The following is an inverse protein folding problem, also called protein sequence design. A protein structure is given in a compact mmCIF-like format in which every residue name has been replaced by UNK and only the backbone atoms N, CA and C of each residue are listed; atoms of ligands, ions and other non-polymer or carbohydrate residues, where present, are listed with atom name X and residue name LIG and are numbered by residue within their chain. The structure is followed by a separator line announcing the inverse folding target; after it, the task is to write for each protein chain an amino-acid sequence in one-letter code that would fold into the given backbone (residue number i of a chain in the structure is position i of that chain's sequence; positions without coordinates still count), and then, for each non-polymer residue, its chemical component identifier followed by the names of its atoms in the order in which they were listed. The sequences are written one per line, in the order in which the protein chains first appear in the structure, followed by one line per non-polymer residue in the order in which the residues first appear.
data_IF_531939485688
#
_entry.id   IF_531939485688
#
_cell.length_a   1.000
_cell.length_b   1.000
_cell.length_c   1.000
_cell.angle_alpha   90.00
_cell.angle_beta   90.00
_cell.angle_gamma   90.00
#
_symmetry.space_group_name_H-M   'P 1'
#
loop_
_entity.id
_entity.type
_entity.pdbx_description
1 polymer ?
#
# COMPACT_ATOMS: atom_id res chain seq x y z
N UNK A 1 9.93 6.76 -28.50
CA UNK A 1 10.69 5.81 -27.21
C UNK A 1 12.54 6.17 -27.34
N UNK A 2 12.72 6.60 -25.85
CA UNK A 2 13.95 6.34 -25.48
C UNK A 2 14.64 5.59 -25.48
N UNK A 3 15.88 5.36 -26.09
CA UNK A 3 17.50 3.98 -26.24
C UNK A 3 17.48 4.91 -24.58
N UNK A 4 17.88 3.15 -23.85
CA UNK A 4 18.57 3.46 -22.56
C UNK A 4 19.14 2.22 -22.11
N UNK A 5 20.23 2.38 -22.21
CA UNK A 5 21.46 1.16 -22.15
C UNK A 5 21.50 0.72 -20.51
N UNK A 6 21.31 -0.09 -20.03
CA UNK A 6 21.74 -0.46 -19.02
C UNK A 6 22.77 -1.94 -18.84
N UNK A 7 23.68 -1.90 -18.03
CA UNK A 7 24.94 -3.02 -17.84
C UNK A 7 24.33 -3.98 -16.82
N UNK A 8 24.25 -5.06 -16.83
CA UNK A 8 23.80 -6.15 -15.83
C UNK A 8 24.79 -6.49 -15.22
N UNK A 9 24.94 -7.01 -14.11
CA UNK A 9 25.89 -8.08 -13.42
C UNK A 9 26.06 -9.64 -13.85
N UNK A 10 26.62 -9.86 -13.74
CA UNK A 10 27.13 -11.76 -14.10
C UNK A 10 25.71 -12.76 -13.79
N UNK A 11 24.82 -12.47 -12.63
CA UNK A 11 23.98 -12.72 -11.77
C UNK A 11 22.93 -12.41 -12.38
N UNK A 12 22.31 -10.82 -12.65
CA UNK A 12 21.50 -10.48 -13.59
C UNK A 12 21.39 -11.03 -15.33
N UNK A 13 22.52 -10.91 -15.41
CA UNK A 13 22.48 -11.50 -17.15
C UNK A 13 21.96 -13.60 -16.94
N UNK A 14 22.85 -14.00 -16.12
CA UNK A 14 22.22 -15.46 -15.90
C UNK A 14 20.69 -15.57 -15.41
N UNK A 15 20.02 -14.73 -14.50
CA UNK A 15 19.02 -14.64 -14.23
C UNK A 15 18.00 -14.48 -15.68
N UNK A 16 18.33 -13.18 -16.44
CA UNK A 16 17.59 -13.15 -17.81
C UNK A 16 17.74 -13.78 -18.32
N UNK A 17 18.71 -14.82 -18.64
CA UNK A 17 18.39 -15.62 -19.64
C UNK A 17 17.66 -16.62 -19.11
N UNK A 18 17.47 -17.45 -17.68
CA UNK A 18 16.86 -18.14 -17.59
C UNK A 18 15.01 -17.70 -17.73
N UNK A 19 14.63 -16.55 -17.16
CA UNK A 19 13.58 -16.08 -17.85
C UNK A 19 12.90 -16.08 -19.05
N UNK A 20 14.15 -15.37 -20.12
CA UNK A 20 13.77 -15.61 -21.62
C UNK A 20 13.49 -16.97 -21.97
N UNK A 21 13.92 -18.48 -21.11
CA UNK A 21 14.05 -19.58 -21.69
C UNK A 21 13.25 -19.93 -21.53
N UNK A 22 12.60 -19.71 -20.18
CA UNK A 22 10.96 -20.23 -19.33
C UNK A 22 10.02 -19.99 -19.95
N UNK A 23 9.77 -18.56 -20.39
CA UNK A 23 8.55 -17.86 -21.05
C UNK A 23 9.10 -17.75 -22.19
N UNK A 24 10.05 -17.71 -23.05
CA UNK A 24 10.14 -17.31 -24.79
C UNK A 24 10.14 -15.87 -25.22
N UNK A 25 10.15 -15.41 -24.35
CA UNK A 25 9.58 -13.85 -25.01
C UNK A 25 10.81 -12.79 -25.02
N UNK A 26 10.82 -12.06 -25.97
CA UNK A 26 12.29 -11.10 -26.18
C UNK A 26 12.77 -10.29 -24.73
N UNK A 27 14.05 -10.49 -24.72
CA UNK A 27 15.03 -9.49 -23.46
C UNK A 27 13.91 -8.00 -23.15
N UNK A 28 13.30 -7.55 -24.28
CA UNK A 28 12.51 -5.98 -24.06
C UNK A 28 11.27 -6.17 -23.18
N UNK A 29 10.86 -7.14 -23.38
CA UNK A 29 9.11 -7.78 -22.98
C UNK A 29 9.17 -8.49 -21.57
N UNK A 30 10.70 -9.36 -21.56
CA UNK A 30 11.44 -9.62 -20.22
C UNK A 30 11.32 -8.65 -18.99
N UNK A 31 11.91 -7.57 -19.73
CA UNK A 31 12.56 -6.64 -18.65
C UNK A 31 11.00 -5.34 -18.65
N UNK A 32 10.59 -4.88 -19.66
CA UNK A 32 8.92 -4.65 -19.30
C UNK A 32 8.38 -5.34 -18.32
N UNK A 33 7.98 -6.42 -18.56
CA UNK A 33 7.16 -7.20 -17.37
C UNK A 33 7.56 -6.76 -16.56
N UNK A 34 9.29 -6.90 -16.06
CA UNK A 34 9.80 -7.21 -14.73
C UNK A 34 9.45 -5.74 -14.09
N UNK A 35 9.65 -4.32 -14.70
CA UNK A 35 9.45 -3.15 -14.70
C UNK A 35 8.27 -3.02 -14.34
N UNK A 36 6.99 -3.29 -14.49
CA UNK A 36 5.30 -3.23 -14.36
C UNK A 36 5.82 -4.08 -13.04
N UNK A 37 5.87 -5.45 -12.50
CA UNK A 37 5.93 -6.01 -11.86
C UNK A 37 6.19 -5.19 -10.73
N UNK A 38 7.86 -4.67 -10.30
CA UNK A 38 8.17 -4.13 -9.60
C UNK A 38 7.60 -2.44 -9.54
N UNK A 39 7.11 -1.91 -10.29
CA UNK A 39 6.11 -1.09 -9.73
C UNK A 39 4.65 -1.29 -9.18
N UNK A 40 4.40 -2.29 -9.53
CA UNK A 40 2.86 -2.82 -8.54
C UNK A 40 3.47 -3.18 -7.19
N UNK A 41 4.48 -3.71 -7.06
CA UNK A 41 5.34 -4.00 -6.22
C UNK A 41 5.44 -2.70 -4.69
N UNK A 42 6.17 -2.11 -5.48
CA UNK A 42 6.07 -0.58 -4.99
C UNK A 42 5.23 0.18 -4.81
N UNK A 43 4.00 0.60 -5.80
CA UNK A 43 2.97 0.59 -5.17
C UNK A 43 2.07 0.48 -4.01
N UNK A 44 2.28 -1.39 -3.87
CA UNK A 44 1.56 -1.67 -2.76
C UNK A 44 2.02 -0.91 -1.38
N UNK A 45 3.80 -1.24 -1.82
CA UNK A 45 4.63 -0.81 -0.12
C UNK A 45 4.31 0.38 -0.06
N UNK A 46 4.44 1.64 -0.85
CA UNK A 46 4.10 3.04 -0.87
C UNK A 46 3.06 4.06 -0.17
N UNK A 47 2.12 2.79 -0.85
CA UNK A 47 0.77 3.20 -0.38
C UNK A 47 0.28 2.91 1.18
N UNK A 48 1.26 2.37 1.88
CA UNK A 48 0.52 2.24 3.48
C UNK A 48 1.41 3.40 4.04
N UNK A 49 0.92 4.59 4.53
CA UNK A 49 0.74 5.33 5.73
C UNK A 49 0.30 4.38 6.31
N UNK A 50 0.74 5.01 7.69
CA UNK A 50 0.47 4.60 8.91
C UNK A 50 -1.46 4.46 9.15
N UNK A 51 -1.91 5.82 8.55
CA UNK A 51 -3.11 6.53 8.68
C UNK A 51 -4.23 5.45 8.17
N UNK A 52 -3.50 4.83 6.97
CA UNK A 52 -4.29 3.97 6.26
C UNK A 52 -4.62 2.27 6.51
N UNK A 53 -3.00 2.42 7.71
CA UNK A 53 -3.59 0.69 8.51
C UNK A 53 -4.45 1.28 9.42
N UNK A 54 -4.78 2.32 10.34
CA UNK A 54 -5.54 2.04 11.39
C UNK A 54 -6.89 2.56 10.84
N UNK A 55 -6.69 3.22 9.58
CA UNK A 55 -8.48 3.48 8.71
C UNK A 55 -9.21 2.19 8.82
N UNK A 56 -8.48 1.32 8.24
CA UNK A 56 -8.86 -0.29 7.97
C UNK A 56 -8.98 -0.95 9.38
N UNK A 57 -8.44 -0.71 10.83
CA UNK A 57 -8.91 -1.40 11.98
C UNK A 57 -9.90 -1.28 12.28
N UNK A 58 -10.62 -2.30 12.71
CA UNK A 58 -12.13 -2.68 13.26
C UNK A 58 -12.09 -2.18 14.84
N UNK A 59 -12.16 -1.01 15.22
CA UNK A 59 -11.85 -1.26 16.79
C UNK A 59 -12.92 -1.77 17.41
N UNK A 60 -13.87 -1.77 17.33
CA UNK A 60 -14.98 -2.99 18.02
C UNK A 60 -15.99 -1.57 18.51
N UNK A 61 -17.05 -2.60 18.70
CA UNK A 61 -18.01 -1.79 19.74
C UNK A 61 -17.34 -0.78 20.95
N UNK A 62 -17.59 0.44 20.93
CA UNK A 62 -17.01 1.31 21.65
C UNK A 62 -15.09 1.75 21.43
N UNK A 63 -14.63 1.57 20.61
CA UNK A 63 -12.84 1.77 19.82
C UNK A 63 -13.03 3.09 19.32
N UNK A 64 -14.30 3.64 19.01
CA UNK A 64 -14.40 4.70 17.84
C UNK A 64 -14.47 5.71 18.61
N UNK A 65 -13.91 7.43 18.52
CA UNK A 65 -14.18 8.49 18.80
C UNK A 65 -15.26 9.12 18.28
N UNK A 66 -16.06 9.48 19.08
CA UNK A 66 -17.70 9.83 19.31
C UNK A 66 -17.25 11.38 18.69
N UNK A 67 -16.40 11.60 18.93
CA UNK A 67 -16.58 13.57 18.39
C UNK A 67 -15.01 13.87 18.55
N UNK A 68 -14.47 14.79 17.95
CA UNK A 68 -13.00 15.55 17.55
C UNK A 68 -12.49 15.66 19.22
N UNK A 69 -11.11 15.62 19.98
CA UNK A 69 -10.74 16.11 20.50
C UNK A 69 -11.04 17.48 21.10
N UNK A 70 -10.97 18.92 20.23
CA UNK A 70 -11.56 20.08 20.06
C UNK A 70 -12.94 19.74 20.99
N UNK A 71 -14.10 18.77 21.02
CA UNK A 71 -15.31 19.07 20.93
C UNK A 71 -15.90 17.86 22.16
N UNK A 72 -14.21 16.94 22.54
CA UNK A 72 -15.10 15.74 23.72
C UNK A 72 -15.42 16.02 24.92
N UNK A 73 -15.48 17.76 25.12
CA UNK A 73 -16.39 17.85 26.58
C UNK A 73 -17.58 17.90 26.47
N UNK A 74 -18.61 18.95 25.40
CA UNK A 74 -19.59 19.06 24.80
C UNK A 74 -20.05 17.21 24.59
N UNK A 75 -19.36 16.67 23.65
CA UNK A 75 -20.01 15.57 23.13
C UNK A 75 -20.36 14.85 24.25
N UNK A 76 -19.47 14.41 25.33
CA UNK A 76 -19.64 14.04 26.49
C UNK A 76 -20.74 14.08 27.71
N UNK A 77 -21.34 15.69 27.87
CA UNK A 77 -22.03 16.51 28.59
C UNK A 77 -23.67 15.72 27.63
N UNK A 78 -23.35 15.60 26.26
CA UNK A 78 -24.76 15.37 25.36
C UNK A 78 -25.00 13.51 25.48
N UNK A 79 -24.25 13.13 25.40
CA UNK A 79 -24.16 11.39 25.68
C UNK A 79 -24.67 11.60 27.39
N UNK A 80 -24.21 11.67 28.32
CA UNK A 80 -24.56 11.70 29.74
C UNK A 80 -25.88 11.98 29.89
N UNK A 81 -26.00 13.70 28.92
CA UNK A 81 -27.77 13.49 29.15
C UNK A 81 -28.36 12.91 28.41
N UNK A 82 -28.22 12.14 27.23
CA UNK A 82 -29.18 10.68 26.64
C UNK A 82 -29.43 9.79 27.83
N UNK A 83 -28.06 9.27 28.28
CA UNK A 83 -28.58 8.41 29.35
C UNK A 83 -29.53 9.02 30.39
N UNK A 84 -28.92 9.68 31.21
CA UNK A 84 -29.86 10.65 32.01
C UNK A 84 -31.70 10.89 31.70
N UNK A 85 -32.07 10.96 30.46
CA UNK A 85 -33.28 11.43 29.83
C UNK A 85 -33.96 9.94 29.76
N UNK A 86 -33.75 8.72 30.26
CA UNK A 86 -34.11 7.70 29.54
C UNK A 86 -34.41 7.09 30.93
#
# INVERSE_FOLDING_TARGET
MGTRTVRLDEEAERTLDRVRTMTGLSISEVLKQGLSAYESHIMEQTHRKPYEIFRQLDLGAGGYALAPARDAKSAIAEVIRRKHSR
#
